data_IF_321708851919
#
_entry.id   IF_321708851919
#
_cell.length_a   1.000
_cell.length_b   1.000
_cell.length_c   1.000
_cell.angle_alpha   90.00
_cell.angle_beta   90.00
_cell.angle_gamma   90.00
#
_symmetry.space_group_name_H-M   'P 1'
#
loop_
_entity.id
_entity.type
_entity.pdbx_description
1 polymer ?
#
# COMPACT_ATOMS: atom_id res chain seq x y z
N UNK A 1 -6.67 -9.14 17.64
CA UNK A 1 -6.30 -7.82 18.18
C UNK A 1 -5.18 -7.72 18.02
N UNK A 2 -4.81 -6.41 17.36
CA UNK A 2 -4.14 -5.70 16.93
C UNK A 2 -3.53 -5.35 18.37
N UNK A 3 -2.28 -5.51 18.63
CA UNK A 3 -1.69 -5.86 20.14
C UNK A 3 -2.36 -4.49 20.86
N UNK A 4 -2.45 -5.26 22.25
CA UNK A 4 -2.64 -3.99 23.40
C UNK A 4 -1.74 -3.37 23.89
N UNK A 5 -1.24 -2.79 23.23
CA UNK A 5 0.28 -2.14 23.81
C UNK A 5 -0.01 -1.09 24.54
N UNK A 6 0.65 -0.69 25.63
CA UNK A 6 -0.15 0.33 26.86
C UNK A 6 0.92 1.64 26.33
N UNK A 7 1.32 1.80 24.75
CA UNK A 7 1.41 3.09 24.29
C UNK A 7 0.14 3.69 23.41
N UNK A 8 -0.08 2.75 22.70
CA UNK A 8 -1.28 2.63 21.93
C UNK A 8 -2.52 3.00 22.99
N UNK A 9 -2.97 2.43 23.97
CA UNK A 9 -3.88 2.59 24.70
C UNK A 9 -3.88 4.35 25.42
N UNK A 10 -2.47 4.64 25.54
CA UNK A 10 -2.12 6.09 26.16
C UNK A 10 -2.14 6.97 25.16
N UNK A 11 -2.05 6.38 23.86
CA UNK A 11 -2.44 7.41 22.99
C UNK A 11 -3.97 7.60 22.68
N UNK A 12 -5.02 6.38 22.71
CA UNK A 12 -6.44 6.68 22.53
C UNK A 12 -7.03 7.17 23.82
N UNK A 13 -6.67 7.02 24.69
CA UNK A 13 -6.86 7.31 26.04
C UNK A 13 -6.81 9.34 26.08
N UNK A 14 -5.74 9.63 25.37
CA UNK A 14 -5.23 10.66 25.35
C UNK A 14 -6.38 11.71 24.28
N UNK A 15 -6.48 10.97 23.41
CA UNK A 15 -7.48 11.49 22.15
C UNK A 15 -8.45 10.75 21.26
N UNK A 16 -9.31 10.27 22.17
CA UNK A 16 -10.46 9.35 21.59
C UNK A 16 -11.29 10.19 20.78
N UNK A 17 -10.86 10.98 19.77
CA UNK A 17 -12.37 11.55 19.27
C UNK A 17 -11.47 11.73 17.61
N UNK A 18 -9.82 11.55 17.59
CA UNK A 18 -9.26 10.85 16.94
C UNK A 18 -9.11 9.85 16.59
N UNK A 19 -9.27 8.74 16.57
CA UNK A 19 -9.66 7.41 16.70
C UNK A 19 -10.61 7.14 15.98
N UNK A 20 -10.51 5.66 15.29
CA UNK A 20 -11.09 5.35 13.90
C UNK A 20 -10.80 3.64 13.80
N UNK A 21 -11.47 2.89 13.73
CA UNK A 21 -11.48 1.53 13.86
C UNK A 21 -12.28 0.57 12.90
N UNK A 22 -11.95 -0.04 12.15
CA UNK A 22 -12.81 -1.27 10.94
C UNK A 22 -14.02 -2.05 12.20
N UNK A 23 -15.10 -2.27 11.82
CA UNK A 23 -16.33 -2.86 12.45
C UNK A 23 -15.38 -4.08 13.14
N UNK A 24 -16.32 -4.72 14.50
CA UNK A 24 -16.20 -5.93 14.96
C UNK A 24 -17.08 -6.81 14.65
N UNK A 25 -17.24 -7.96 15.25
CA UNK A 25 -18.21 -8.80 14.29
C UNK A 25 -19.65 -8.52 15.30
N UNK A 26 -19.49 -8.18 16.42
CA UNK A 26 -20.66 -7.19 17.30
C UNK A 26 -21.43 -6.52 16.38
N UNK A 27 -20.65 -6.22 15.68
CA UNK A 27 -21.22 -4.30 15.57
C UNK A 27 -22.12 -4.57 14.26
N UNK A 28 -23.20 -5.17 13.75
CA UNK A 28 -23.70 -5.39 12.76
C UNK A 28 -24.19 -3.87 11.92
N UNK A 29 -24.56 -3.03 12.58
CA UNK A 29 -24.87 -1.60 12.00
C UNK A 29 -23.67 -0.98 11.35
N UNK A 30 -22.14 -1.69 11.48
CA UNK A 30 -21.32 -1.20 10.94
C UNK A 30 -21.19 -1.75 9.64
N UNK A 31 -21.19 -3.04 9.04
CA UNK A 31 -21.02 -3.65 8.33
C UNK A 31 -21.82 -2.95 7.02
N UNK A 32 -21.38 -3.00 5.98
CA UNK A 32 -21.79 -3.15 4.83
C UNK A 32 -22.18 -4.23 4.11
N UNK A 33 -23.36 -4.28 3.40
CA UNK A 33 -23.78 -5.78 2.66
C UNK A 33 -23.59 -5.91 1.64
N UNK A 34 -22.87 -7.14 1.07
CA UNK A 34 -22.65 -6.72 -0.50
C UNK A 34 -23.11 -8.60 -0.94
N UNK A 35 -23.98 -8.93 -1.71
CA UNK A 35 -24.22 -9.75 -2.61
C UNK A 35 -23.63 -9.86 -3.55
N UNK A 36 -22.95 -11.53 -3.89
CA UNK A 36 -22.36 -12.01 -5.06
C UNK A 36 -22.95 -13.10 -5.57
N UNK A 37 -23.70 -13.04 -6.58
CA UNK A 37 -24.79 -14.77 -7.09
C UNK A 37 -25.56 -15.13 -5.87
N UNK A 38 -25.89 -16.03 -5.53
CA UNK A 38 -26.02 -16.70 -3.86
C UNK A 38 -26.08 -16.78 -2.87
N UNK A 39 -24.40 -15.60 -2.69
CA UNK A 39 -23.90 -15.59 -1.24
C UNK A 39 -23.76 -14.03 -0.56
N UNK A 40 -24.10 -13.93 -0.02
CA UNK A 40 -24.11 -12.57 1.31
C UNK A 40 -23.08 -12.92 2.07
N UNK A 41 -22.42 -11.06 2.21
CA UNK A 41 -21.43 -11.19 2.57
C UNK A 41 -21.30 -9.84 3.40
N UNK A 42 -20.50 -9.75 4.25
CA UNK A 42 -20.47 -8.34 5.32
C UNK A 42 -19.03 -7.69 4.81
N UNK A 43 -19.10 -6.98 4.56
CA UNK A 43 -18.24 -5.55 4.36
C UNK A 43 -17.75 -4.55 4.81
N UNK A 44 -16.54 -4.58 5.86
CA UNK A 44 -15.63 -3.20 6.21
C UNK A 44 -15.59 -2.44 5.57
N UNK A 45 -15.34 -1.32 5.59
CA UNK A 45 -15.71 0.08 5.33
C UNK A 45 -14.65 0.97 6.09
N UNK A 46 -13.78 1.75 5.16
CA UNK A 46 -13.76 1.84 4.22
C UNK A 46 -12.88 0.57 3.50
N UNK A 47 -13.03 -0.10 2.28
CA UNK A 47 -12.40 -1.18 1.87
C UNK A 47 -11.50 -0.37 0.35
N UNK A 48 -10.46 -1.56 0.55
CA UNK A 48 -9.69 -1.46 -0.86
C UNK A 48 -9.83 -2.39 -1.92
N UNK A 49 -9.83 -2.18 -2.87
CA UNK A 49 -9.79 -2.67 -4.40
C UNK A 49 -8.59 -2.52 -4.80
N UNK A 50 -7.86 -3.87 -5.25
CA UNK A 50 -6.63 -3.87 -6.31
C UNK A 50 -6.90 -4.86 -7.46
N UNK A 51 -6.78 -3.79 -8.54
CA UNK A 51 -6.14 -5.17 -9.48
C UNK A 51 -5.20 -5.32 -9.59
N UNK A 52 -4.62 -6.59 -8.81
CA UNK A 52 -3.44 -7.19 -8.96
C UNK A 52 -2.69 -7.96 -10.45
N UNK A 53 -2.31 -7.24 -11.21
CA UNK A 53 -1.81 -7.75 -12.48
C UNK A 53 -0.54 -7.05 -12.66
N UNK A 54 0.04 -7.37 -13.44
CA UNK A 54 1.44 -6.96 -14.09
C UNK A 54 1.92 -7.54 -15.46
N UNK A 55 2.34 -6.71 -16.45
CA UNK A 55 2.76 -7.50 -17.59
C UNK A 55 4.49 -7.84 -17.86
N UNK A 56 5.19 -6.97 -17.08
CA UNK A 56 6.65 -6.44 -16.69
C UNK A 56 6.81 -7.22 -15.26
N UNK A 57 8.05 -7.69 -14.93
CA UNK A 57 8.88 -7.62 -13.81
C UNK A 57 9.05 -6.15 -13.32
N UNK A 58 8.87 -5.95 -12.00
CA UNK A 58 9.36 -4.77 -10.92
C UNK A 58 10.93 -4.11 -11.25
N UNK A 59 11.07 -3.12 -11.86
CA UNK A 59 12.78 -2.35 -12.01
C UNK A 59 13.51 -2.40 -10.33
N UNK A 60 12.82 -2.79 -9.58
CA UNK A 60 13.44 -2.87 -7.99
C UNK A 60 13.46 -4.22 -7.55
N UNK A 61 14.45 -4.91 -6.81
CA UNK A 61 14.56 -6.23 -6.54
C UNK A 61 14.43 -5.83 -4.76
N UNK A 62 13.75 -5.38 -3.80
CA UNK A 62 13.17 -4.75 -2.78
C UNK A 62 13.84 -6.31 -1.92
N UNK A 63 14.66 -6.22 -0.84
CA UNK A 63 15.10 -7.09 0.19
C UNK A 63 13.48 -7.87 0.61
N UNK A 64 12.84 -6.93 1.53
CA UNK A 64 11.50 -7.02 1.84
C UNK A 64 10.64 -7.29 1.09
N UNK A 65 10.92 -6.97 -0.08
CA UNK A 65 9.50 -7.27 -1.26
C UNK A 65 8.34 -8.33 -1.24
N UNK A 66 6.89 -8.10 -0.38
CA UNK A 66 6.09 -9.25 0.20
C UNK A 66 5.53 -10.22 -1.27
N UNK A 67 5.99 -10.03 -2.54
CA UNK A 67 6.01 -10.72 -3.95
C UNK A 67 6.07 -11.72 -3.42
N UNK A 68 7.68 -11.90 -2.85
CA UNK A 68 8.24 -13.32 -3.11
C UNK A 68 7.92 -13.57 -1.28
N UNK A 69 7.08 -13.52 -0.79
CA UNK A 69 6.50 -14.12 0.69
C UNK A 69 5.13 -14.99 0.31
N UNK A 70 4.94 -14.45 -1.21
CA UNK A 70 3.27 -15.78 -1.71
C UNK A 70 3.93 -17.44 -1.84
N UNK A 71 2.96 -17.73 -1.02
CA UNK A 71 3.26 -19.11 -1.31
C UNK A 71 2.59 -19.88 -2.64
N UNK A 72 2.89 -19.90 -3.83
CA UNK A 72 2.10 -20.07 -5.35
C UNK A 72 2.41 -21.50 -5.54
N UNK A 73 2.04 -22.49 -5.70
CA UNK A 73 1.76 -23.53 -5.92
C UNK A 73 2.91 -24.04 -7.53
N UNK A 74 4.18 -23.95 -7.30
CA UNK A 74 5.06 -24.56 -9.12
C UNK A 74 5.37 -23.32 -9.67
N UNK A 75 4.99 -22.07 -9.58
CA UNK A 75 5.29 -20.82 -10.46
C UNK A 75 5.98 -19.96 -9.76
N UNK A 76 6.79 -18.99 -10.41
CA UNK A 76 7.48 -17.76 -9.91
C UNK A 76 6.13 -16.95 -10.00
N UNK A 77 6.38 -15.91 -8.87
CA UNK A 77 5.68 -15.00 -8.57
C UNK A 77 4.72 -14.17 -9.77
N UNK A 78 5.76 -13.88 -11.01
CA UNK A 78 5.93 -13.02 -11.88
C UNK A 78 4.79 -13.84 -13.17
N UNK A 79 4.96 -15.05 -12.85
CA UNK A 79 4.27 -15.87 -14.31
C UNK A 79 2.60 -15.46 -13.65
N UNK A 80 2.31 -15.35 -12.21
CA UNK A 80 1.26 -15.46 -11.95
C UNK A 80 0.60 -14.20 -11.96
N UNK A 81 0.96 -13.21 -11.96
CA UNK A 81 0.67 -11.73 -12.25
C UNK A 81 0.16 -11.60 -13.82
N UNK A 82 0.47 -12.01 -14.59
CA UNK A 82 0.48 -12.02 -16.12
C UNK A 82 -1.20 -12.19 -16.68
N UNK A 83 -1.20 -10.63 -16.82
CA UNK A 83 -2.91 -11.46 -17.03
C UNK A 83 -3.27 -11.88 -18.90
N UNK A 84 -3.94 -12.37 -18.76
CA UNK A 84 -4.62 -13.17 -20.12
C UNK A 84 -5.46 -11.99 -20.82
N UNK A 85 -5.55 -12.20 -22.25
CA UNK A 85 -6.31 -11.70 -23.10
C UNK A 85 -7.69 -10.87 -22.48
N UNK A 86 -8.41 -11.79 -21.79
CA UNK A 86 -9.68 -11.10 -21.67
C UNK A 86 -9.49 -10.29 -20.09
N UNK A 87 -8.59 -10.47 -19.26
CA UNK A 87 -8.65 -9.38 -18.09
C UNK A 87 -9.29 -8.03 -18.07
N UNK A 88 -9.24 -7.21 -19.27
CA UNK A 88 -10.28 -6.08 -18.98
C UNK A 88 -11.09 -5.94 -19.27
N UNK A 89 -11.81 -7.17 -20.12
CA UNK A 89 -13.47 -7.15 -19.90
C UNK A 89 -13.80 -8.11 -18.47
N UNK A 90 -12.94 -8.68 -18.11
CA UNK A 90 -13.44 -9.70 -16.74
C UNK A 90 -13.07 -8.56 -15.67
N UNK A 91 -12.29 -7.69 -15.75
CA UNK A 91 -12.34 -6.35 -14.99
C UNK A 91 -13.42 -5.60 -14.67
N UNK A 92 -14.08 -5.21 -15.88
CA UNK A 92 -15.52 -4.48 -15.73
C UNK A 92 -16.63 -5.25 -15.45
N UNK A 93 -17.09 -6.56 -15.45
CA UNK A 93 -17.49 -7.71 -14.79
C UNK A 93 -17.72 -7.74 -13.13
N UNK A 94 -16.19 -7.75 -13.14
CA UNK A 94 -16.03 -7.55 -11.13
C UNK A 94 -16.36 -6.52 -10.72
N UNK A 95 -15.90 -5.28 -11.52
CA UNK A 95 -16.50 -3.78 -10.88
C UNK A 95 -17.81 -3.56 -11.04
N UNK A 96 -18.44 -4.18 -12.33
CA UNK A 96 -20.26 -4.37 -12.27
C UNK A 96 -20.94 -4.55 -10.95
N UNK A 97 -19.93 -6.07 -10.77
CA UNK A 97 -20.71 -6.99 -9.17
C UNK A 97 -20.36 -6.33 -8.21
N UNK A 98 -19.51 -5.12 -7.94
CA UNK A 98 -19.48 -4.37 -6.60
C UNK A 98 -20.03 -2.96 -6.64
N UNK A 99 -21.01 -2.70 -8.23
CA UNK A 99 -21.54 -1.69 -7.82
C UNK A 99 -22.03 -1.05 -6.53
N UNK A 100 -22.70 -1.43 -5.68
CA UNK A 100 -23.19 -1.21 -4.46
C UNK A 100 -22.33 -0.78 -3.38
N UNK A 101 -21.07 -0.83 -3.39
CA UNK A 101 -19.69 -1.02 -2.68
C UNK A 101 -18.81 0.01 -3.05
N UNK A 102 -19.10 1.46 -1.94
CA UNK A 102 -18.34 2.74 -2.22
C UNK A 102 -16.74 1.73 -1.95
N UNK A 103 -15.55 1.88 -2.94
CA UNK A 103 -14.20 1.23 -3.05
C UNK A 103 -13.20 2.40 -2.82
N UNK A 104 -12.39 2.07 -2.27
CA UNK A 104 -10.71 2.79 -2.55
C UNK A 104 -9.74 2.20 -3.39
N UNK A 105 -9.32 2.52 -4.85
CA UNK A 105 -8.40 1.82 -5.57
C UNK A 105 -7.12 2.00 -5.04
N UNK A 106 -6.79 0.72 -4.74
CA UNK A 106 -5.38 0.57 -4.76
C UNK A 106 -4.59 0.22 -5.35
N UNK A 107 -3.97 0.99 -5.98
CA UNK A 107 -3.16 0.56 -7.73
C UNK A 107 -1.51 0.28 -7.36
N UNK A 108 -1.72 -0.90 -6.87
CA UNK A 108 -0.48 -1.74 -6.34
C UNK A 108 -0.06 -3.24 -6.96
N UNK A 109 1.02 -3.55 -7.02
CA UNK A 109 1.10 -5.10 -8.16
C UNK A 109 2.43 -4.69 -8.65
N UNK A 110 3.73 -5.42 -8.05
CA UNK A 110 4.63 -5.02 -8.49
C UNK A 110 5.42 -3.65 -8.78
N UNK A 111 5.39 -2.75 -9.69
CA UNK A 111 5.76 -1.83 -10.47
C UNK A 111 4.96 -1.24 -11.83
N UNK A 112 3.65 -0.94 -11.67
CA UNK A 112 2.39 -0.94 -12.86
C UNK A 112 3.64 0.11 -13.85
N UNK A 113 4.26 1.52 -12.55
CA UNK A 113 4.33 2.23 -14.08
C UNK A 113 5.89 1.73 -15.24
N UNK A 114 5.91 0.66 -14.98
CA UNK A 114 7.03 -0.11 -15.85
C UNK A 114 6.59 -0.37 -17.16
N UNK A 115 5.16 -0.42 -17.38
CA UNK A 115 4.97 -0.40 -18.37
C UNK A 115 3.63 0.40 -18.51
N UNK A 116 3.60 1.67 -19.51
CA UNK A 116 3.00 2.70 -19.15
C UNK A 116 1.86 2.57 -20.09
N UNK A 117 1.70 1.68 -21.14
CA UNK A 117 0.73 1.86 -21.93
C UNK A 117 -0.24 0.65 -20.99
N UNK A 118 0.25 -0.33 -20.35
CA UNK A 118 -0.63 -1.52 -19.31
C UNK A 118 -1.53 -0.57 -18.61
N UNK A 119 -0.09 0.04 -18.14
CA UNK A 119 -1.38 1.29 -16.64
C UNK A 119 -2.61 2.19 -17.68
N UNK A 120 -2.20 3.09 -18.19
CA UNK A 120 -2.91 3.44 -18.98
C UNK A 120 -4.40 2.69 -19.70
N UNK A 121 -4.33 1.82 -20.22
CA UNK A 121 -5.54 0.88 -20.30
C UNK A 121 -6.28 0.17 -19.02
N UNK A 122 -5.07 0.30 -17.84
CA UNK A 122 -5.76 -0.41 -16.48
C UNK A 122 -7.02 0.97 -16.21
N UNK A 123 -6.25 2.44 -16.21
CA UNK A 123 -6.56 3.44 -15.55
C UNK A 123 -8.15 4.03 -16.41
N UNK A 124 -8.22 3.49 -18.11
CA UNK A 124 -9.30 3.82 -18.59
C UNK A 124 -10.51 2.73 -18.40
N UNK A 125 -9.86 1.55 -18.09
CA UNK A 125 -10.88 0.50 -18.16
C UNK A 125 -11.34 1.29 -16.36
N UNK A 126 -10.71 1.36 -15.39
CA UNK A 126 -11.31 1.71 -14.09
C UNK A 126 -12.35 3.25 -13.91
N UNK A 127 -11.82 3.82 -15.34
CA UNK A 127 -12.56 5.11 -15.06
C UNK A 127 -13.53 4.97 -16.08
N UNK A 128 -14.34 4.02 -16.86
CA UNK A 128 -14.97 4.13 -17.96
C UNK A 128 -15.85 2.48 -17.57
N UNK A 129 -15.61 2.22 -16.57
CA UNK A 129 -16.56 0.60 -15.81
C UNK A 129 -18.09 1.46 -16.42
N UNK A 130 -18.93 0.81 -17.38
CA UNK A 130 -20.33 1.19 -16.60
C UNK A 130 -21.39 0.70 -15.79
N UNK A 131 -21.97 1.26 -14.55
CA UNK A 131 -22.81 0.83 -13.55
C UNK A 131 -21.07 0.48 -12.54
N UNK A 132 -20.61 0.58 -12.73
CA UNK A 132 -19.11 0.51 -11.68
C UNK A 132 -19.22 0.70 -10.16
N UNK A 133 -18.41 0.85 -9.19
CA UNK A 133 -18.66 0.87 -7.91
C UNK A 133 -18.54 2.58 -7.96
N UNK A 134 -18.90 3.38 -6.43
CA UNK A 134 -18.92 4.75 -6.07
C UNK A 134 -17.24 4.51 -6.09
N UNK A 135 -16.17 5.34 -6.66
CA UNK A 135 -14.89 5.21 -5.99
C UNK A 135 -14.73 6.88 -5.23
N UNK A 136 -13.98 6.39 -3.63
CA UNK A 136 -13.99 7.49 -2.83
C UNK A 136 -12.48 7.82 -2.60
N UNK A 137 -11.24 7.13 -2.82
CA UNK A 137 -10.04 6.94 -3.28
C UNK A 137 -9.38 6.49 -4.39
N UNK A 138 -8.09 6.95 -5.10
CA UNK A 138 -7.49 6.35 -6.30
C UNK A 138 -6.41 6.65 -5.60
N UNK A 139 -5.43 5.27 -5.20
CA UNK A 139 -4.05 5.29 -4.50
C UNK A 139 -2.81 4.75 -5.43
N UNK A 140 -1.80 5.38 -6.32
CA UNK A 140 -0.90 4.64 -7.12
C UNK A 140 0.32 4.80 -5.81
N UNK A 141 1.09 3.23 -5.72
CA UNK A 141 1.92 2.57 -5.57
C UNK A 141 3.05 2.44 -6.32
N UNK A 142 4.21 3.22 -6.31
CA UNK A 142 5.83 3.16 -7.13
C UNK A 142 6.95 3.93 -6.40
N UNK A 143 7.54 2.67 -7.33
CA UNK A 143 9.15 2.97 -6.55
C UNK A 143 9.55 4.20 -7.54
N UNK A 144 8.42 4.83 -8.45
CA UNK A 144 8.95 5.84 -9.29
C UNK A 144 9.68 5.80 -10.53
N UNK A 145 9.85 4.31 -11.24
CA UNK A 145 11.02 4.58 -12.05
C UNK A 145 10.33 4.61 -13.53
N UNK A 146 8.88 4.50 -13.86
CA UNK A 146 8.47 5.00 -14.93
C UNK A 146 8.46 6.29 -15.21
N UNK A 147 8.10 7.03 -14.36
CA UNK A 147 7.92 8.42 -14.37
C UNK A 147 9.40 9.09 -14.36
N UNK A 148 10.47 8.48 -14.01
CA UNK A 148 12.09 8.80 -14.45
C UNK A 148 12.63 8.33 -16.10
N UNK A 149 11.26 7.70 -16.66
CA UNK A 149 11.80 7.59 -18.32
C UNK A 149 10.76 8.56 -19.10
N UNK A 150 11.50 8.34 -20.74
CA UNK A 150 10.77 9.29 -21.44
C UNK A 150 9.08 9.25 -21.17
N UNK A 151 8.37 8.19 -21.21
CA UNK A 151 6.96 8.00 -21.25
C UNK A 151 6.29 9.42 -19.91
N UNK A 152 7.34 9.60 -18.84
CA UNK A 152 7.26 10.20 -17.79
C UNK A 152 6.54 11.04 -17.14
N UNK A 153 6.15 12.04 -18.13
CA UNK A 153 5.18 13.06 -18.38
C UNK A 153 3.84 12.84 -18.82
N UNK A 154 3.37 12.15 -19.79
CA UNK A 154 2.14 10.91 -20.26
C UNK A 154 1.43 10.56 -19.23
N UNK A 155 2.71 9.52 -18.68
CA UNK A 155 2.02 9.04 -17.20
C UNK A 155 1.63 9.76 -16.35
N UNK A 156 1.97 11.14 -16.11
CA UNK A 156 1.84 11.96 -15.03
C UNK A 156 0.65 12.20 -15.37
N UNK A 157 0.60 13.05 -16.53
CA UNK A 157 -1.03 13.56 -17.19
C UNK A 157 -2.50 12.49 -17.26
N UNK A 158 -2.15 10.69 -17.59
CA UNK A 158 -2.91 10.54 -17.73
C UNK A 158 -3.57 10.09 -16.05
N UNK A 159 -2.94 10.12 -14.99
CA UNK A 159 -3.04 9.86 -14.06
C UNK A 159 -3.37 11.40 -12.77
N UNK A 160 -3.59 12.31 -13.74
CA UNK A 160 -4.15 14.06 -13.39
C UNK A 160 -5.57 13.28 -13.92
N UNK A 161 -5.37 13.08 -15.42
CA UNK A 161 -7.13 12.64 -16.12
C UNK A 161 -7.50 11.37 -15.26
N UNK A 162 -7.37 10.83 -14.77
CA UNK A 162 -7.70 9.07 -13.95
C UNK A 162 -8.36 10.14 -12.74
N UNK A 163 -7.86 11.10 -12.20
CA UNK A 163 -8.60 11.47 -11.11
C UNK A 163 -7.66 11.14 -9.66
N UNK A 164 -6.30 11.07 -10.01
CA UNK A 164 -5.91 10.03 -8.97
C UNK A 164 -5.59 10.98 -7.35
N UNK A 165 -6.03 10.54 -6.49
CA UNK A 165 -6.10 11.51 -4.88
C UNK A 165 -5.01 11.13 -4.54
N UNK A 166 -3.67 10.86 -4.28
CA UNK A 166 -2.56 11.16 -3.94
C UNK A 166 -1.48 9.68 -4.87
N UNK A 167 -0.32 9.70 -4.92
CA UNK A 167 1.03 8.60 -5.26
C UNK A 167 1.75 8.32 -3.68
N UNK A 168 1.85 7.15 -3.89
CA UNK A 168 2.54 6.48 -2.62
C UNK A 168 4.01 6.27 -3.11
N UNK A 169 5.31 7.44 -3.19
CA UNK A 169 6.29 7.28 -3.71
C UNK A 169 7.38 6.78 -2.78
N UNK A 170 7.78 5.51 -2.96
CA UNK A 170 8.89 4.38 -1.97
C UNK A 170 10.15 4.85 -2.37
N UNK A 171 10.87 5.51 -1.35
CA UNK A 171 12.27 5.33 -1.29
C UNK A 171 12.35 5.35 0.59
N UNK A 172 13.61 4.53 0.99
CA UNK A 172 13.48 3.77 1.93
C UNK A 172 14.80 4.71 2.61
N UNK A 173 15.57 5.27 2.25
CA UNK A 173 16.79 5.66 2.53
C UNK A 173 17.23 7.62 2.02
N UNK A 174 17.03 8.29 2.87
CA UNK A 174 17.53 9.70 1.81
C UNK A 174 18.64 9.31 1.10
N UNK A 175 19.97 8.95 1.37
CA UNK A 175 21.11 8.52 1.22
C UNK A 175 21.09 7.42 -0.02
N UNK A 176 21.33 7.97 -1.34
CA UNK A 176 22.00 7.21 -2.34
C UNK A 176 22.58 5.56 -1.96
N UNK A 177 23.52 5.60 -1.00
CA UNK A 177 24.13 3.95 -0.84
C UNK A 177 23.14 3.86 0.25
N UNK A 178 22.53 3.97 1.06
CA UNK A 178 21.43 3.70 2.00
C UNK A 178 20.11 2.91 1.29
N UNK A 179 19.51 3.97 0.41
CA UNK A 179 18.34 3.43 -0.82
C UNK A 179 18.51 2.25 -2.18
N UNK A 180 19.82 1.94 -1.94
CA UNK A 180 20.59 0.88 -3.02
C UNK A 180 20.81 -0.13 -2.27
N UNK A 181 21.08 -0.32 -1.03
CA UNK A 181 21.00 -1.39 0.02
C UNK A 181 19.71 -2.05 0.08
N UNK A 182 18.69 -1.66 0.15
CA UNK A 182 17.24 -1.70 0.58
C UNK A 182 16.72 -2.07 -0.77
N UNK A 183 16.61 -1.12 -1.80
CA UNK A 183 15.49 -1.73 -3.15
C UNK A 183 16.29 -2.61 -4.48
N UNK A 184 17.51 -2.05 -4.46
CA UNK A 184 18.31 -2.99 -5.39
C UNK A 184 17.49 -2.83 -6.49
N UNK A 185 17.75 -1.80 -7.43
CA UNK A 185 17.16 -1.25 -9.11
C UNK A 185 18.13 -2.01 -9.66
N UNK A 186 17.75 -2.16 -10.87
CA UNK A 186 18.21 -2.89 -12.32
C UNK A 186 19.85 -2.28 -12.40
N UNK A 187 20.63 -2.49 -13.01
CA UNK A 187 21.61 -1.61 -13.42
C UNK A 187 20.85 -1.17 -14.36
N UNK A 188 21.47 0.50 -14.47
CA UNK A 188 21.01 1.12 -15.69
C UNK A 188 19.47 2.17 -15.04
N UNK A 189 18.76 1.78 -14.28
CA UNK A 189 17.26 2.84 -13.58
C UNK A 189 17.81 3.70 -13.64
N UNK A 190 17.23 5.08 -14.26
CA UNK A 190 17.39 6.13 -13.62
C UNK A 190 16.84 6.65 -12.21
N UNK A 191 15.72 5.55 -11.93
CA UNK A 191 15.37 6.50 -10.72
C UNK A 191 16.10 6.02 -9.37
N UNK A 192 17.13 4.77 -9.76
CA UNK A 192 17.69 4.67 -8.69
C UNK A 192 18.68 5.63 -8.26
N UNK A 193 18.77 6.76 -8.76
CA UNK A 193 20.21 7.72 -8.99
C UNK A 193 19.19 8.86 -7.52
N UNK A 194 19.76 9.31 -6.61
CA UNK A 194 18.92 10.36 -5.40
C UNK A 194 18.32 11.90 -6.34
N UNK A 195 19.16 12.09 -6.82
CA UNK A 195 18.67 13.09 -7.69
C UNK A 195 17.88 13.06 -8.87
N UNK A 196 18.07 12.27 -9.64
CA UNK A 196 16.65 11.81 -10.16
C UNK A 196 15.33 11.56 -9.44
N UNK A 197 15.79 11.03 -8.60
CA UNK A 197 14.45 10.60 -7.52
C UNK A 197 13.72 12.02 -7.34
N UNK A 198 14.68 13.24 -6.62
CA UNK A 198 14.04 13.91 -6.06
C UNK A 198 13.52 14.81 -7.03
N UNK A 199 14.11 15.30 -8.04
CA UNK A 199 13.59 15.41 -9.60
C UNK A 199 12.41 15.10 -10.28
N UNK A 200 12.18 13.74 -9.90
CA UNK A 200 10.96 13.06 -10.25
C UNK A 200 9.80 13.40 -9.31
N UNK A 201 10.35 13.24 -8.18
CA UNK A 201 9.01 13.42 -7.05
C UNK A 201 8.68 15.05 -7.02
N UNK A 202 9.69 15.95 -7.21
CA UNK A 202 9.04 17.63 -6.91
C UNK A 202 8.47 17.59 -8.44
N UNK A 203 8.37 17.12 -9.97
CA UNK A 203 7.61 17.30 -11.03
C UNK A 203 6.30 16.31 -10.64
N UNK A 204 5.97 15.62 -9.74
CA UNK A 204 5.13 14.87 -9.59
C UNK A 204 4.36 15.83 -8.19
N UNK A 205 5.00 16.38 -7.45
CA UNK A 205 4.31 17.05 -6.52
C UNK A 205 3.91 18.57 -7.24
N UNK A 206 4.06 18.81 -8.52
CA UNK A 206 3.07 19.89 -8.82
C UNK A 206 2.29 19.88 -9.55
N UNK A 207 1.91 18.47 -9.82
CA UNK A 207 0.60 17.96 -10.01
C UNK A 207 -0.03 16.86 -9.84
N UNK A 208 0.20 16.26 -8.39
CA UNK A 208 -0.29 15.76 -7.47
C UNK A 208 0.01 15.13 -6.24
N UNK A 209 -0.88 15.06 -5.08
CA UNK A 209 -0.10 15.13 -3.73
C UNK A 209 0.62 13.71 -3.86
N UNK A 210 1.93 14.65 -3.71
CA UNK A 210 3.27 13.13 -3.31
C UNK A 210 3.37 12.60 -1.71
N UNK A 211 2.83 11.40 -1.40
CA UNK A 211 3.37 11.21 -0.43
C UNK A 211 4.76 10.13 -0.61
N UNK A 212 5.65 10.23 0.22
CA UNK A 212 6.90 9.50 0.52
C UNK A 212 6.19 8.01 1.60
N UNK A 213 7.12 7.09 1.15
CA UNK A 213 6.80 6.14 1.91
C UNK A 213 8.01 5.47 2.11
N UNK A 214 8.62 5.27 3.46
CA UNK A 214 9.88 5.05 4.11
C UNK A 214 9.72 3.37 4.60
N UNK A 215 9.87 2.24 4.30
CA UNK A 215 9.72 1.17 4.99
C UNK A 215 10.81 1.28 6.24
N UNK A 216 10.90 1.65 7.84
CA UNK A 216 11.37 1.18 8.78
C UNK A 216 12.13 0.21 9.09
N UNK A 217 13.51 -0.13 8.84
CA UNK A 217 14.00 -1.38 9.23
C UNK A 217 15.81 -1.08 9.64
N UNK A 218 16.01 -1.67 10.31
CA UNK A 218 16.96 -2.17 10.97
C UNK A 218 18.54 -1.55 9.94
N UNK A 219 19.37 -0.67 10.24
CA UNK A 219 20.50 -0.56 9.08
C UNK A 219 19.64 0.83 8.14
N UNK A 220 18.89 1.35 7.77
CA UNK A 220 18.34 2.29 7.31
C UNK A 220 17.64 3.44 8.21
N UNK A 221 16.01 3.84 8.09
CA UNK A 221 15.62 4.51 9.30
C UNK A 221 14.55 3.87 10.65
N UNK A 222 15.79 3.68 11.33
CA UNK A 222 15.46 3.20 12.76
C UNK A 222 15.56 3.67 13.82
N UNK A 223 15.70 4.74 13.82
CA UNK A 223 15.89 5.94 15.08
C UNK A 223 15.32 7.17 14.88
N UNK A 224 15.10 7.64 15.82
CA UNK A 224 14.60 9.09 15.92
C UNK A 224 15.08 10.51 14.89
N UNK A 225 16.67 10.13 15.10
CA UNK A 225 17.53 11.23 14.63
C UNK A 225 17.30 10.86 12.86
N UNK A 226 17.37 9.39 12.77
CA UNK A 226 16.99 9.14 10.86
C UNK A 226 15.59 9.39 10.53
N UNK A 227 14.98 9.40 10.99
CA UNK A 227 13.05 9.88 11.03
C UNK A 227 13.59 11.22 11.05
N UNK A 228 14.11 12.55 11.47
CA UNK A 228 14.16 13.91 11.59
C UNK A 228 15.00 13.72 9.88
N UNK A 229 16.33 13.39 9.71
CA UNK A 229 16.78 13.20 8.90
C UNK A 229 16.03 13.19 7.05
N UNK A 230 14.91 11.93 7.45
CA UNK A 230 14.24 11.86 6.18
C UNK A 230 13.39 12.73 6.14
N UNK A 231 12.85 13.46 6.95
CA UNK A 231 11.92 14.60 7.04
C UNK A 231 12.17 15.33 6.31
N UNK A 232 13.45 16.02 7.03
CA UNK A 232 14.18 17.14 6.33
C UNK A 232 14.40 16.85 4.88
N UNK A 233 15.02 15.86 4.69
CA UNK A 233 15.18 15.23 3.38
C UNK A 233 13.64 15.36 2.05
N UNK A 234 12.42 15.07 2.45
CA UNK A 234 11.45 14.89 2.15
C UNK A 234 10.63 15.62 1.52
N UNK A 235 10.90 17.11 2.55
CA UNK A 235 10.18 18.94 2.36
C UNK A 235 10.97 18.72 0.81
N UNK A 236 12.41 18.24 0.68
CA UNK A 236 13.04 19.50 -0.19
C UNK A 236 12.85 17.90 -1.50
N UNK A 237 11.84 17.18 -1.39
CA UNK A 237 10.96 16.60 -2.21
C UNK A 237 10.03 16.93 -2.66
N UNK A 238 9.69 18.49 -1.92
CA UNK A 238 7.68 18.34 -2.07
C UNK A 238 6.96 17.62 -1.74
N UNK A 239 6.93 16.75 -0.93
CA UNK A 239 6.41 15.73 -0.37
C UNK A 239 5.38 16.30 0.48
N UNK A 240 4.04 15.91 0.07
CA UNK A 240 3.12 16.47 1.04
C UNK A 240 2.50 15.73 2.44
N UNK A 241 3.08 14.50 2.36
CA UNK A 241 3.25 13.54 3.47
C UNK A 241 4.32 12.69 3.26
N UNK A 242 4.58 12.03 4.74
CA UNK A 242 5.78 10.90 4.59
C UNK A 242 4.90 9.57 5.48
N UNK A 243 4.77 8.64 5.12
CA UNK A 243 4.40 7.83 5.71
C UNK A 243 5.67 6.56 6.33
N UNK A 244 5.82 6.36 7.62
CA UNK A 244 7.04 5.46 7.93
C UNK A 244 6.36 4.26 8.54
N UNK A 245 6.67 3.01 7.22
CA UNK A 245 5.97 1.63 7.99
C UNK A 245 6.80 0.91 8.28
N UNK A 246 5.94 0.26 9.16
CA UNK A 246 6.68 -0.98 9.91
C UNK A 246 6.81 -2.49 8.71
N UNK A 247 7.90 -2.76 8.73
CA UNK A 247 8.08 -4.65 8.10
C UNK A 247 6.78 -5.14 8.79
N UNK A 248 6.32 -5.52 8.07
CA UNK A 248 5.27 -6.43 8.74
C UNK A 248 5.44 -7.58 9.55
N UNK A 249 4.88 -7.81 10.55
CA UNK A 249 4.94 -9.17 11.73
C UNK A 249 4.46 -10.32 11.04
N UNK A 250 5.29 -11.39 10.86
CA UNK A 250 5.09 -12.27 9.80
C UNK A 250 4.75 -13.45 10.55
N UNK A 251 3.72 -14.63 10.39
CA UNK A 251 3.40 -15.63 11.42
C UNK A 251 4.03 -16.53 9.83
N UNK A 252 3.50 -18.22 10.84
CA UNK A 252 4.06 -19.32 10.61
C UNK A 252 3.66 -19.91 8.72
N UNK A 253 2.64 -18.82 8.70
CA UNK A 253 2.41 -19.31 7.13
C UNK A 253 3.28 -19.14 5.83
N UNK A 254 4.00 -18.07 5.70
CA UNK A 254 4.74 -17.61 4.84
C UNK A 254 6.18 -18.56 5.15
N UNK A 255 6.73 -19.27 3.84
CA UNK A 255 7.66 -20.18 4.12
C UNK A 255 9.24 -19.11 4.43
N UNK A 256 9.94 -20.04 5.17
CA UNK A 256 11.35 -19.43 5.06
C UNK A 256 12.06 -19.08 4.06
N UNK A 257 11.70 -18.05 3.22
CA UNK A 257 12.85 -17.67 2.09
C UNK A 257 13.80 -16.63 2.41
N UNK A 258 14.41 -16.21 1.42
CA UNK A 258 15.34 -15.40 1.36
C UNK A 258 14.70 -14.08 1.87
N UNK A 259 13.55 -13.34 1.78
CA UNK A 259 12.24 -12.29 1.88
C UNK A 259 12.13 -12.24 3.16
N UNK A 260 11.73 -13.76 3.87
CA UNK A 260 11.38 -14.23 4.96
C UNK A 260 12.51 -13.59 6.38
N UNK A 261 13.50 -14.07 5.63
CA UNK A 261 14.79 -13.58 6.88
C UNK A 261 15.46 -12.38 6.80
N UNK A 262 15.07 -11.89 5.84
CA UNK A 262 15.36 -10.47 5.64
C UNK A 262 14.82 -9.34 6.90
N UNK A 263 13.33 -9.97 6.53
CA UNK A 263 12.38 -8.72 7.47
C UNK A 263 12.34 -9.48 8.17
N UNK A 264 12.55 -10.43 9.17
CA UNK A 264 13.27 -11.18 10.66
C UNK A 264 14.02 -10.39 11.31
N UNK A 265 15.25 -10.24 10.16
CA UNK A 265 16.43 -9.71 10.60
C UNK A 265 16.51 -8.01 10.43
N UNK A 266 15.56 -7.54 10.11
CA UNK A 266 15.56 -5.98 9.43
C UNK A 266 14.53 -5.09 10.35
N UNK A 267 13.24 -6.00 10.69
CA UNK A 267 12.12 -5.68 10.99
C UNK A 267 12.80 -4.49 12.91
N UNK A 268 12.07 -3.82 12.80
CA UNK A 268 12.00 -2.65 13.99
C UNK A 268 10.35 -2.93 14.19
N UNK A 269 9.91 -2.94 15.30
CA UNK A 269 8.29 -2.68 16.16
C UNK A 269 8.17 -0.98 15.67
N UNK A 270 7.16 -0.35 15.09
CA UNK A 270 6.76 0.84 15.55
C UNK A 270 6.54 1.58 16.57
N UNK A 271 6.26 0.83 17.46
CA UNK A 271 6.33 1.06 18.85
C UNK A 271 7.03 1.39 19.30
N UNK A 272 8.56 0.63 19.41
CA UNK A 272 9.71 1.45 19.49
C UNK A 272 10.55 2.02 19.31
N UNK A 273 9.94 2.37 17.34
CA UNK A 273 10.41 3.78 16.98
C UNK A 273 9.51 5.07 17.14
N UNK A 274 8.23 4.57 17.68
CA UNK A 274 7.65 5.74 18.47
C UNK A 274 7.78 6.14 19.72
N UNK A 275 8.26 5.30 20.65
CA UNK A 275 8.55 5.99 22.12
C UNK A 275 10.44 6.50 21.41
N UNK A 276 10.87 6.37 20.94
CA UNK A 276 11.98 6.72 20.45
C UNK A 276 11.83 8.16 20.43
N UNK A 277 11.21 9.02 19.33
CA UNK A 277 10.64 9.70 18.57
C UNK A 277 9.46 10.81 19.86
N UNK A 278 8.79 9.64 20.86
CA UNK A 278 8.59 10.48 21.78
C UNK A 278 9.35 11.47 22.88
N UNK A 279 10.84 10.82 23.00
CA UNK A 279 11.72 11.23 23.59
C UNK A 279 12.47 12.58 23.04
N UNK A 280 12.19 13.33 21.83
CA UNK A 280 13.00 14.24 21.46
C UNK A 280 12.03 15.55 21.64
N UNK A 281 12.91 16.37 21.18
CA UNK A 281 12.23 18.02 21.62
C UNK A 281 11.14 18.55 20.75
N UNK A 282 11.49 17.95 19.06
CA UNK A 282 10.70 18.07 18.11
C UNK A 282 9.17 17.45 17.69
N UNK A 283 9.20 16.42 19.31
CA UNK A 283 7.49 15.28 18.97
C UNK A 283 6.98 16.55 19.98
N UNK A 284 7.16 17.43 20.90
CA UNK A 284 6.22 18.08 21.53
C UNK A 284 5.57 19.45 20.47
N UNK A 285 6.08 19.52 19.82
CA UNK A 285 5.43 20.74 18.80
C UNK A 285 4.71 20.17 17.57
N UNK A 286 4.89 19.12 17.75
CA UNK A 286 3.92 18.29 17.00
C UNK A 286 2.11 18.20 17.13
N UNK A 287 1.75 18.15 16.90
CA UNK A 287 -0.20 18.07 16.76
C UNK A 287 -0.59 16.56 16.57
N UNK A 288 -1.28 15.44 16.68
CA UNK A 288 -2.16 14.62 16.40
C UNK A 288 -3.34 14.86 15.60
N UNK A 289 -3.57 14.26 14.48
CA UNK A 289 -4.53 14.63 13.35
C UNK A 289 -4.94 13.19 13.47
N UNK A 290 -4.83 12.24 13.49
CA UNK A 290 -5.68 11.23 13.51
C UNK A 290 -5.22 9.44 13.84
N UNK A 291 -5.90 8.40 14.60
CA UNK A 291 -5.08 7.22 14.51
C UNK A 291 -6.26 6.30 13.93
N UNK A 292 -5.85 5.30 13.39
CA UNK A 292 -6.45 4.46 12.68
C UNK A 292 -6.33 3.13 12.61
N UNK A 293 -7.52 2.44 13.31
CA UNK A 293 -6.79 0.80 13.17
C UNK A 293 -7.42 0.15 12.71
N UNK A 294 -6.99 -0.15 11.31
CA UNK A 294 -7.15 -0.96 10.24
C UNK A 294 -7.53 -2.67 10.37
N UNK A 295 -7.53 -3.75 9.57
CA UNK A 295 -7.68 -4.84 9.90
C UNK A 295 -6.30 -5.80 10.29
N UNK A 296 -5.11 -5.19 9.79
CA UNK A 296 -3.94 -5.70 10.09
C UNK A 296 -2.61 -4.40 10.18
N UNK A 297 -3.19 -3.40 10.46
CA UNK A 297 -2.26 -2.31 10.95
C UNK A 297 -2.86 -1.36 12.06
N UNK A 298 -2.48 -0.46 12.37
CA UNK A 298 -2.46 0.80 13.02
C UNK A 298 -1.73 1.70 11.96
N UNK A 299 -2.19 3.02 12.64
CA UNK A 299 -1.04 4.07 12.11
C UNK A 299 -1.87 5.62 13.36
N UNK A 300 -0.65 6.53 13.23
CA UNK A 300 -1.28 7.42 13.76
C UNK A 300 -0.61 8.55 13.04
N UNK A 301 -1.61 9.35 12.75
CA UNK A 301 -1.06 10.83 11.67
C UNK A 301 -0.60 11.87 12.69
N UNK A 302 0.04 12.52 12.26
CA UNK A 302 0.66 13.46 13.34
C UNK A 302 0.79 14.80 12.04
N UNK A 303 1.10 16.19 12.60
CA UNK A 303 1.14 17.26 11.47
C UNK A 303 2.37 17.83 12.46
N UNK A 304 3.62 18.08 11.76
CA UNK A 304 5.07 18.53 12.26
C UNK A 304 4.65 20.26 12.14
N UNK A 305 5.16 21.16 12.96
CA UNK A 305 5.34 22.11 13.24
C UNK A 305 5.24 23.36 12.25
N UNK A 306 6.18 22.63 10.69
CA UNK A 306 6.17 22.90 9.67
C UNK A 306 4.99 22.61 8.93
N UNK A 307 3.99 22.00 9.16
CA UNK A 307 3.03 21.67 8.47
C UNK A 307 3.12 20.52 7.27
N UNK A 308 4.36 19.58 7.33
CA UNK A 308 4.14 18.10 7.47
C UNK A 308 3.38 17.07 7.45
N UNK A 309 2.56 16.33 7.15
CA UNK A 309 1.72 15.29 7.59
C UNK A 309 2.86 14.51 7.77
N UNK A 310 3.25 13.60 8.83
CA UNK A 310 4.03 12.28 9.05
C UNK A 310 2.75 11.48 9.63
N UNK A 311 2.78 10.09 8.84
CA UNK A 311 2.35 8.78 9.90
C UNK A 311 3.20 7.69 10.08
N UNK A 312 2.81 7.38 10.97
CA UNK A 312 3.26 6.14 11.45
C UNK A 312 2.91 4.92 11.65
N UNK A 313 3.17 3.63 11.03
CA UNK A 313 2.20 2.87 10.15
C UNK A 313 3.02 1.23 10.85
N UNK A 314 1.97 0.87 11.81
CA UNK A 314 2.43 -0.70 11.82
C UNK A 314 1.92 -1.88 10.50
N UNK A 315 2.47 -2.94 10.53
CA UNK A 315 2.12 -4.04 9.68
C UNK A 315 1.92 -5.17 10.35
N UNK A 316 0.75 -6.01 10.26
CA UNK A 316 0.75 -7.46 10.98
C UNK A 316 -0.18 -8.13 10.36
N UNK A 317 1.00 -9.19 9.38
CA UNK A 317 0.38 -10.01 8.52
C UNK A 317 -0.46 -11.18 9.41
N UNK A 318 0.02 -11.95 10.35
CA UNK A 318 -0.59 -12.41 11.24
C UNK A 318 -2.07 -12.30 11.84
N UNK A 319 -2.27 -10.66 12.26
CA UNK A 319 -3.85 -10.68 12.34
C UNK A 319 -4.30 -10.29 10.85
N UNK A 320 -3.82 -10.11 9.77
CA UNK A 320 -4.35 -10.03 8.57
C UNK A 320 -5.09 -11.35 8.21
N UNK A 321 -4.32 -12.36 8.39
CA UNK A 321 -4.96 -13.78 8.25
C UNK A 321 -5.87 -14.70 9.43
N UNK A 322 -6.07 -14.28 10.48
CA UNK A 322 -6.95 -14.36 11.36
C UNK A 322 -8.42 -13.57 10.71
N UNK A 323 -8.29 -12.25 10.23
CA UNK A 323 -9.15 -11.71 9.93
C UNK A 323 -9.92 -12.23 8.58
N UNK A 324 -9.11 -12.36 7.83
CA UNK A 324 -9.35 -13.45 6.32
C UNK A 324 -10.19 -14.71 6.71
N UNK A 325 -9.71 -15.26 7.59
CA UNK A 325 -10.31 -16.68 8.48
C UNK A 325 -12.01 -16.17 8.66
N UNK A 326 -12.34 -15.37 8.78
CA UNK A 326 -13.60 -14.88 9.72
C UNK A 326 -15.02 -14.60 8.77
N UNK A 327 -14.37 -15.15 7.35
CA UNK A 327 -15.69 -15.00 6.31
C UNK A 327 -15.73 -13.26 5.85
N UNK A 328 -15.79 -12.33 6.57
CA UNK A 328 -15.94 -11.12 6.73
C UNK A 328 -14.89 -10.50 5.76
N UNK A 329 -15.03 -9.31 4.86
CA UNK A 329 -14.80 -9.03 3.50
C UNK A 329 -13.83 -7.92 3.99
N UNK A 330 -12.03 -7.38 4.24
CA UNK A 330 -11.45 -6.58 4.63
C UNK A 330 -10.70 -5.64 3.25
N UNK A 331 -10.44 -6.62 2.57
CA UNK A 331 -10.29 -6.31 0.85
C UNK A 331 -10.53 -7.18 0.23
N UNK A 332 -10.60 -6.07 -1.23
CA UNK A 332 -10.64 -6.74 -2.94
C UNK A 332 -9.36 -6.97 -3.42
N UNK A 333 -9.00 -8.42 -4.16
CA UNK A 333 -8.33 -8.06 -5.25
C UNK A 333 -8.61 -8.88 -6.61
N UNK A 334 -8.30 -8.02 -7.53
CA UNK A 334 -9.04 -8.78 -8.62
C UNK A 334 -7.47 -9.60 -9.37
N UNK A 335 -7.59 -10.68 -9.64
CA UNK A 335 -6.10 -10.78 -10.04
C UNK A 335 -5.73 -11.14 -10.98
N UNK A 336 -4.66 -11.33 -11.90
CA UNK A 336 -4.21 -11.51 -12.94
C UNK A 336 -4.44 -12.98 -13.82
N UNK A 337 -5.43 -14.10 -13.29
CA UNK A 337 -6.34 -14.92 -13.89
C UNK A 337 -7.65 -14.76 -13.90
N UNK A 338 -8.38 -13.54 -13.39
CA UNK A 338 -9.68 -12.82 -13.60
C UNK A 338 -10.07 -13.11 -12.68
N UNK A 339 -10.21 -13.57 -11.50
CA UNK A 339 -10.31 -14.18 -10.40
C UNK A 339 -10.85 -12.57 -9.40
N UNK A 340 -11.97 -12.44 -9.11
CA UNK A 340 -11.98 -11.67 -7.91
C UNK A 340 -11.86 -11.99 -6.40
N UNK A 341 -10.74 -11.63 -5.36
CA UNK A 341 -10.60 -12.76 -4.22
C UNK A 341 -10.57 -11.63 -2.95
N UNK A 342 -11.47 -12.12 -1.75
CA UNK A 342 -11.85 -11.47 -0.54
C UNK A 342 -10.12 -11.16 0.08
N UNK A 343 -8.81 -11.56 -0.57
CA UNK A 343 -7.79 -11.28 0.06
C UNK A 343 -6.47 -11.80 -0.63
N UNK A 344 -5.25 -12.27 -0.72
CA UNK A 344 -4.50 -12.14 -1.81
C UNK A 344 -3.60 -13.44 -2.06
N UNK A 345 -4.65 -14.45 -1.75
CA UNK A 345 -4.31 -15.69 -2.97
C UNK A 345 -5.66 -15.92 -4.16
N UNK A 346 -4.80 -16.26 -4.95
CA UNK A 346 -5.95 -16.14 -6.16
C UNK A 346 -6.54 -16.99 -6.00
N UNK A 347 -6.77 -18.47 -5.48
CA UNK A 347 -7.04 -19.75 -5.45
C UNK A 347 -7.75 -20.23 -4.39
N UNK A 348 -7.63 -19.24 -3.30
CA UNK A 348 -8.42 -19.33 -1.81
C UNK A 348 -9.60 -17.89 -1.83
N UNK A 349 -10.48 -18.08 -1.58
CA UNK A 349 -11.37 -16.85 -0.79
C UNK A 349 -11.82 -16.08 -2.12
N UNK A 350 -12.13 -17.06 -2.73
CA UNK A 350 -12.58 -16.65 -4.64
C UNK A 350 -14.16 -16.40 -3.98
N UNK A 351 -14.37 -15.20 -4.23
CA UNK A 351 -15.37 -14.39 -4.36
C UNK A 351 -16.47 -14.60 -5.50
N UNK A 352 -15.39 -14.53 -6.69
CA UNK A 352 -16.15 -14.42 -8.02
C UNK A 352 -14.82 -15.38 -9.17
N UNK A 353 -15.76 -15.63 -10.49
CA UNK A 353 -14.61 -15.72 -11.36
C UNK A 353 -15.64 -16.01 -12.50
N UNK A 354 -15.01 -15.96 -14.03
CA UNK A 354 -15.77 -15.56 -15.14
C UNK A 354 -16.01 -17.11 -15.79
N UNK A 355 -17.49 -17.41 -16.14
CA UNK A 355 -18.12 -18.39 -16.37
C UNK A 355 -17.24 -18.73 -17.97
N UNK A 356 -16.43 -19.88 -17.90
CA UNK A 356 -15.63 -20.71 -18.53
C UNK A 356 -14.37 -20.57 -19.12
N UNK A 357 -13.50 -20.22 -17.31
CA UNK A 357 -12.36 -20.36 -17.75
C UNK A 357 -11.71 -22.24 -16.91
#
# INVERSE_FOLDING_TARGET
>A
MLSASPLLAGLRAAAPSLWRRVPEQGESGRWHALRIGARAYRVALPITFTPYASVRPCSARCGFCSENLRQHHGGAAAAMLRPGPDYFAQLRAALQLLHEVPLSYSLSGLEMTDDPDWLQTLLQTLATTPNGPRVEQRVLYSNGAGFARAQGAQLIDALVEFGLSWIELSRHHPLQAGNDAIMRFRPGEPIADAATFARTAQRLAARLPVRLVCIVQRGGVDTADAVAQYLAWARSCGATQVIFRELSRLDDAYRSNGTWRYIAQHRIGMERLLADCMQQRWWSRWQADGMTEGYYFWNLRMRSDDGLDVVFESADYAAMHARHATGDLYKLVFFANGRLCAGWDPDADVLWEPAGG
#
